data_IF_948454604737
#
_entry.id   IF_948454604737
#
_cell.length_a   1.000
_cell.length_b   1.000
_cell.length_c   1.000
_cell.angle_alpha   90.00
_cell.angle_beta   90.00
_cell.angle_gamma   90.00
#
_symmetry.space_group_name_H-M   'P 1'
#
loop_
_entity.id
_entity.type
_entity.pdbx_description
1 polymer ?
#
# COMPACT_ATOMS: atom_id res chain seq x y z
N UNK A 1 -7.74 -15.70 -2.11
CA UNK A 1 -8.67 -16.03 -1.50
C UNK A 1 -9.05 -17.64 -1.46
N UNK A 2 -9.77 -18.27 -2.57
CA UNK A 2 -10.06 -19.66 -1.84
C UNK A 2 -9.29 -20.84 -1.34
N UNK A 3 -7.57 -20.40 -1.77
CA UNK A 3 -6.60 -21.12 -1.35
C UNK A 3 -6.39 -21.45 0.28
N UNK A 4 -6.26 -19.76 0.47
CA UNK A 4 -6.22 -19.77 2.25
C UNK A 4 -7.00 -20.97 2.89
N UNK A 5 -8.17 -20.27 2.37
CA UNK A 5 -9.49 -21.52 3.11
C UNK A 5 -9.19 -23.16 2.69
N UNK A 6 -8.65 -23.44 2.28
CA UNK A 6 -7.68 -24.91 1.66
C UNK A 6 -6.25 -25.02 2.21
N UNK A 7 -5.88 -23.93 2.98
CA UNK A 7 -4.74 -24.82 3.90
C UNK A 7 -3.57 -25.25 3.13
N UNK A 8 -3.27 -25.18 1.60
CA UNK A 8 -2.45 -25.14 0.49
C UNK A 8 -1.11 -24.20 0.97
N UNK A 9 -0.09 -24.62 0.85
CA UNK A 9 1.55 -23.81 1.02
C UNK A 9 1.48 -23.04 0.09
N UNK A 10 1.03 -22.66 -0.81
CA UNK A 10 0.88 -22.03 -1.77
C UNK A 10 -0.53 -20.72 -1.84
N UNK A 11 -1.11 -20.82 -0.61
CA UNK A 11 -2.33 -20.20 -0.43
C UNK A 11 -1.85 -18.48 -0.38
N UNK A 12 -1.13 -18.40 0.72
CA UNK A 12 -0.51 -16.91 1.37
C UNK A 12 0.08 -16.57 0.11
N UNK A 13 1.21 -16.92 -0.41
CA UNK A 13 1.37 -16.55 -1.94
C UNK A 13 0.90 -15.89 -2.67
N UNK A 14 -0.32 -16.35 -3.15
CA UNK A 14 -1.34 -16.45 -4.03
C UNK A 14 -2.77 -15.59 -3.90
N UNK A 15 -2.21 -15.45 -2.37
CA UNK A 15 -3.32 -14.77 -1.85
C UNK A 15 -3.06 -13.15 -1.99
N UNK A 16 -1.69 -12.82 -2.04
CA UNK A 16 -0.80 -11.57 -2.06
C UNK A 16 -0.36 -11.18 -3.43
N UNK A 17 -0.89 -12.36 -4.14
CA UNK A 17 -0.27 -11.95 -5.51
C UNK A 17 -1.84 -11.77 -6.42
N UNK A 18 -3.19 -11.99 -5.87
CA UNK A 18 -4.18 -11.78 -6.55
C UNK A 18 -4.65 -10.61 -7.13
N UNK A 19 -4.33 -9.33 -6.91
CA UNK A 19 -4.80 -7.96 -7.39
C UNK A 19 -3.40 -8.02 -9.29
N UNK A 20 -2.40 -8.87 -8.81
CA UNK A 20 -1.45 -9.05 -10.26
C UNK A 20 -1.95 -9.36 -11.75
N UNK A 21 -2.84 -10.03 -11.71
CA UNK A 21 -3.47 -10.57 -12.68
C UNK A 21 -4.27 -9.47 -13.42
N UNK A 22 -5.22 -8.67 -12.24
CA UNK A 22 -5.96 -7.48 -12.40
C UNK A 22 -4.90 -6.07 -13.08
N UNK A 23 -3.80 -6.05 -12.30
CA UNK A 23 -2.82 -5.13 -13.12
C UNK A 23 -2.56 -5.55 -14.42
N UNK A 24 -2.34 -6.28 -14.84
CA UNK A 24 -1.56 -6.56 -16.02
C UNK A 24 -2.42 -6.55 -16.95
N UNK A 25 -4.09 -7.11 -16.71
CA UNK A 25 -4.86 -7.22 -17.56
C UNK A 25 -5.23 -5.25 -18.50
N UNK A 26 -4.81 -4.37 -16.89
CA UNK A 26 -5.08 -3.01 -17.19
C UNK A 26 -4.03 -2.45 -17.37
N UNK A 27 -2.68 -2.62 -17.76
CA UNK A 27 -1.60 -2.39 -17.53
C UNK A 27 -1.06 -2.77 -19.66
N UNK A 28 -1.29 -4.00 -19.42
CA UNK A 28 -1.13 -4.31 -21.35
C UNK A 28 -1.83 -4.44 -21.67
N UNK A 29 -3.22 -3.99 -21.94
CA UNK A 29 -4.07 -4.41 -22.68
C UNK A 29 -5.68 -2.88 -22.91
N UNK A 30 -6.17 -3.11 -21.22
CA UNK A 30 -6.51 -2.08 -21.17
C UNK A 30 -7.57 -2.13 -20.05
N UNK A 31 -8.00 -0.67 -19.34
CA UNK A 31 -8.64 -0.42 -17.50
C UNK A 31 -10.11 -0.91 -18.20
N UNK A 32 -10.25 -1.48 -19.13
CA UNK A 32 -12.02 -2.09 -19.74
C UNK A 32 -11.73 -3.58 -19.29
N UNK A 33 -10.42 -4.18 -19.79
CA UNK A 33 -10.29 -5.94 -19.17
C UNK A 33 -9.96 -6.04 -18.22
N UNK A 34 -9.48 -4.71 -17.91
CA UNK A 34 -9.26 -5.12 -15.76
C UNK A 34 -10.59 -4.90 -14.88
N UNK A 35 -11.49 -3.92 -15.50
CA UNK A 35 -12.72 -4.15 -15.11
C UNK A 35 -14.05 -4.74 -15.20
N UNK A 36 -13.50 -5.88 -16.35
CA UNK A 36 -14.29 -7.13 -16.69
C UNK A 36 -14.04 -8.03 -15.74
N UNK A 37 -12.37 -8.01 -15.77
CA UNK A 37 -12.25 -9.50 -14.99
C UNK A 37 -12.29 -9.28 -13.03
N UNK A 38 -12.38 -7.53 -12.75
CA UNK A 38 -12.94 -7.33 -11.48
C UNK A 38 -14.39 -7.57 -11.44
N UNK A 39 -15.23 -7.44 -12.01
CA UNK A 39 -16.85 -7.72 -11.95
C UNK A 39 -17.04 -9.07 -12.01
N UNK A 40 -16.46 -10.15 -13.36
CA UNK A 40 -16.30 -11.90 -13.43
C UNK A 40 -15.84 -11.54 -11.41
N UNK A 41 -14.73 -11.80 -11.52
CA UNK A 41 -14.09 -12.41 -9.97
C UNK A 41 -15.05 -11.99 -8.96
N UNK A 42 -15.50 -11.09 -8.71
CA UNK A 42 -16.44 -10.37 -7.70
C UNK A 42 -17.77 -10.86 -7.33
N UNK A 43 -18.25 -11.46 -8.89
CA UNK A 43 -19.75 -11.81 -8.98
C UNK A 43 -19.27 -13.58 -8.97
N UNK A 44 -18.39 -14.03 -9.35
CA UNK A 44 -18.27 -15.49 -9.16
C UNK A 44 -17.83 -15.98 -7.77
N UNK A 45 -16.90 -15.23 -7.24
CA UNK A 45 -16.98 -15.26 -5.61
C UNK A 45 -18.10 -14.64 -4.65
N UNK A 46 -19.11 -14.60 -5.32
CA UNK A 46 -19.99 -13.68 -4.47
C UNK A 46 -21.32 -14.87 -4.53
N UNK A 47 -21.23 -15.34 -5.73
CA UNK A 47 -22.11 -16.52 -5.89
C UNK A 47 -21.70 -17.54 -5.67
N UNK A 48 -20.81 -18.12 -5.39
CA UNK A 48 -20.15 -19.58 -4.38
C UNK A 48 -19.68 -19.60 -3.33
N UNK A 49 -19.69 -18.02 -2.68
CA UNK A 49 -19.13 -18.22 -1.42
C UNK A 49 -20.54 -17.45 -0.43
N UNK A 50 -20.50 -16.23 -1.01
CA UNK A 50 -21.28 -15.01 -0.66
C UNK A 50 -21.31 -13.55 -1.20
N UNK A 51 -22.13 -12.98 -0.59
CA UNK A 51 -22.34 -11.39 -0.76
C UNK A 51 -20.76 -10.87 -0.29
N UNK A 52 -20.72 -11.39 1.39
CA UNK A 52 -19.33 -10.44 1.75
C UNK A 52 -17.90 -10.67 0.84
N UNK A 53 -18.39 -12.01 0.25
CA UNK A 53 -16.38 -12.26 -0.41
C UNK A 53 -16.87 -11.36 -1.72
N UNK A 54 -17.66 -11.11 -2.29
CA UNK A 54 -17.85 -10.30 -3.37
C UNK A 54 -17.44 -8.66 -2.74
N UNK A 55 -18.16 -8.28 -2.00
CA UNK A 55 -17.53 -6.79 -1.64
C UNK A 55 -16.20 -6.94 -1.00
N UNK A 56 -15.63 -8.29 -0.27
CA UNK A 56 -14.71 -7.76 0.30
C UNK A 56 -13.45 -7.93 -0.93
N UNK A 57 -13.88 -8.69 -1.90
CA UNK A 57 -12.95 -8.62 -3.24
C UNK A 57 -12.68 -7.83 -4.41
N UNK A 58 -13.92 -7.15 -4.15
CA UNK A 58 -14.38 -5.65 -5.23
C UNK A 58 -13.13 -4.63 -4.32
N UNK A 59 -13.61 -4.52 -3.35
CA UNK A 59 -13.72 -3.76 -2.08
C UNK A 59 -12.05 -3.35 -1.75
N UNK A 60 -11.73 -4.82 -1.40
CA UNK A 60 -10.12 -4.96 -0.86
C UNK A 60 -8.87 -5.33 -1.67
N UNK A 61 -9.35 -5.84 -3.08
CA UNK A 61 -8.39 -6.53 -3.84
C UNK A 61 -8.69 -6.06 -5.36
N UNK A 62 -9.91 -6.06 -6.06
CA UNK A 62 -9.88 -6.34 -7.11
C UNK A 62 -10.32 -4.49 -7.94
N UNK A 63 -11.03 -3.64 -6.90
CA UNK A 63 -11.15 -2.89 -7.31
C UNK A 63 -9.47 -1.69 -7.18
N UNK A 64 -8.79 -2.10 -6.22
CA UNK A 64 -7.89 -1.00 -5.89
C UNK A 64 -6.90 -1.39 -6.92
N UNK A 65 -6.74 -2.70 -7.59
CA UNK A 65 -5.85 -3.35 -8.75
C UNK A 65 -6.06 -2.47 -9.94
N UNK A 66 -7.60 -2.15 -10.33
CA UNK A 66 -8.31 -1.72 -11.29
C UNK A 66 -7.91 0.10 -11.48
N UNK A 67 -8.34 0.41 -10.01
CA UNK A 67 -7.89 1.78 -10.06
C UNK A 67 -6.48 2.23 -9.55
N UNK A 68 -5.48 1.44 -9.50
CA UNK A 68 -4.37 1.65 -9.94
C UNK A 68 -3.40 1.80 -10.86
N UNK A 69 -4.16 0.66 -11.91
CA UNK A 69 -3.72 0.20 -13.20
C UNK A 69 -4.39 1.48 -14.40
N UNK A 70 -5.45 1.43 -14.09
CA UNK A 70 -5.86 2.75 -14.46
C UNK A 70 -5.32 4.52 -14.43
N UNK A 71 -4.65 4.32 -12.85
CA UNK A 71 -4.46 5.72 -12.57
C UNK A 71 -2.51 5.89 -13.26
N UNK A 72 -1.96 4.78 -13.58
CA UNK A 72 -1.02 4.43 -13.85
C UNK A 72 -0.73 4.83 -15.64
N UNK A 73 -2.00 4.48 -16.32
CA UNK A 73 -1.86 4.88 -17.55
C UNK A 73 -2.45 6.64 -17.94
N UNK A 74 -3.21 7.28 -16.85
CA UNK A 74 -3.65 8.49 -17.18
C UNK A 74 -2.61 9.55 -17.38
N UNK A 75 -2.96 9.80 -18.76
CA UNK A 75 -2.39 10.59 -18.75
C UNK A 75 -2.66 12.20 -19.45
N UNK A 76 -2.30 12.79 -19.41
CA UNK A 76 -2.79 14.44 -20.39
C UNK A 76 -1.78 15.19 -21.09
N UNK A 77 -3.00 15.40 -22.23
CA UNK A 77 -1.60 16.42 -23.19
C UNK A 77 -0.54 17.14 -22.72
N UNK A 78 0.38 17.50 -23.34
CA UNK A 78 0.98 19.22 -22.92
C UNK A 78 0.82 20.24 -23.63
N UNK A 79 0.24 21.74 -22.37
CA UNK A 79 0.04 22.67 -23.82
C UNK A 79 0.21 22.90 -25.05
N UNK A 80 2.00 22.85 -24.49
CA UNK A 80 2.44 23.82 -25.67
C UNK A 80 2.90 22.63 -26.72
N UNK A 81 2.74 21.47 -26.25
CA UNK A 81 2.80 20.25 -27.28
C UNK A 81 1.89 19.09 -26.99
N UNK A 82 0.93 18.95 -28.16
CA UNK A 82 -0.29 17.98 -28.21
C UNK A 82 0.01 16.60 -28.12
N UNK A 83 1.76 16.52 -28.86
CA UNK A 83 2.01 15.09 -29.45
C UNK A 83 3.05 14.85 -27.56
N UNK A 84 2.99 15.56 -26.25
CA UNK A 84 3.95 15.05 -25.54
C UNK A 84 2.73 14.77 -24.53
N UNK A 85 2.84 13.62 -23.73
CA UNK A 85 1.88 13.40 -22.99
C UNK A 85 2.72 13.07 -21.51
N UNK A 86 1.76 13.83 -20.52
CA UNK A 86 2.29 14.21 -19.54
C UNK A 86 1.43 13.13 -18.32
N UNK A 87 1.86 12.37 -18.09
CA UNK A 87 1.50 10.72 -16.91
C UNK A 87 1.26 11.34 -15.76
N UNK A 88 0.29 10.71 -15.26
CA UNK A 88 0.04 10.70 -14.01
C UNK A 88 1.23 10.21 -12.82
N UNK A 89 1.48 11.16 -12.21
CA UNK A 89 2.90 11.17 -10.83
C UNK A 89 3.15 9.77 -10.12
N UNK A 90 4.17 9.68 -10.23
CA UNK A 90 4.49 8.46 -9.34
C UNK A 90 4.34 8.61 -7.74
N UNK A 91 4.19 9.97 -7.32
CA UNK A 91 3.80 10.09 -6.20
C UNK A 91 2.32 10.16 -5.61
N UNK A 92 1.68 10.39 -6.87
CA UNK A 92 0.21 10.68 -7.04
C UNK A 92 -0.55 9.02 -6.80
N UNK A 93 0.41 8.22 -7.55
CA UNK A 93 -0.08 6.79 -7.45
C UNK A 93 -0.36 6.02 -6.08
N UNK A 94 1.52 6.72 -5.55
CA UNK A 94 1.65 6.13 -3.83
C UNK A 94 0.79 6.12 -3.21
N UNK A 95 0.04 7.91 -3.18
CA UNK A 95 -0.97 8.55 -2.23
C UNK A 95 -2.54 7.97 -2.33
N UNK A 96 -2.80 7.96 -3.95
CA UNK A 96 -3.68 6.86 -4.44
C UNK A 96 -3.78 5.61 -3.96
N UNK A 97 -2.72 4.71 -3.99
CA UNK A 97 -2.36 3.49 -3.34
C UNK A 97 -2.63 3.41 -1.87
N UNK A 98 -2.35 4.46 -1.01
CA UNK A 98 -2.38 4.80 0.70
C UNK A 98 -3.79 4.64 0.86
N UNK A 99 -4.49 5.52 -0.30
CA UNK A 99 -5.76 5.78 0.23
C UNK A 99 -6.68 5.25 -0.12
N UNK A 100 -6.34 3.88 -1.08
CA UNK A 100 -7.55 2.87 -1.67
C UNK A 100 -7.08 1.99 -0.39
N UNK A 101 -6.14 1.57 -0.05
CA UNK A 101 -5.32 0.68 0.69
C UNK A 101 -6.33 0.63 1.98
N UNK A 102 -6.55 2.19 2.41
CA UNK A 102 -7.10 2.83 3.84
C UNK A 102 -8.51 2.83 3.60
N UNK A 103 -9.29 2.71 2.64
CA UNK A 103 -10.26 2.44 2.33
C UNK A 103 -10.77 1.11 2.80
N UNK A 104 -10.15 0.35 1.79
CA UNK A 104 -10.38 -1.22 2.10
C UNK A 104 -10.28 -1.87 3.31
N UNK A 105 -9.20 -1.30 3.98
CA UNK A 105 -8.90 -1.72 5.67
C UNK A 105 -10.08 -1.18 6.65
N UNK A 106 -10.18 0.16 6.13
CA UNK A 106 -11.77 0.42 6.94
C UNK A 106 -13.02 -0.07 6.72
N UNK A 107 -13.36 -0.48 5.69
CA UNK A 107 -14.37 -1.06 5.15
C UNK A 107 -14.69 -2.21 5.38
N UNK A 108 -13.30 -3.19 5.75
CA UNK A 108 -13.59 -4.49 6.48
C UNK A 108 -13.64 -4.47 8.04
N UNK A 109 -12.95 -3.32 8.42
CA UNK A 109 -12.82 -3.27 10.01
C UNK A 109 -14.82 -2.87 10.45
N UNK A 110 -15.18 -1.95 9.43
CA UNK A 110 -16.68 -1.46 9.54
C UNK A 110 -17.33 -2.99 9.25
N UNK A 111 -16.82 -3.80 9.06
CA UNK A 111 -17.82 -4.83 8.34
C UNK A 111 -17.87 -5.68 9.53
N UNK A 112 -17.06 -5.93 9.94
CA UNK A 112 -17.17 -6.82 11.14
C UNK A 112 -18.06 -6.11 12.50
N UNK A 113 -17.68 -4.80 12.73
CA UNK A 113 -18.67 -3.88 13.53
C UNK A 113 -18.48 -2.38 13.17
N UNK A 114 -19.93 -2.06 13.65
CA UNK A 114 -20.05 -0.35 13.61
C UNK A 114 -19.33 0.32 14.72
N UNK A 115 -19.22 -0.32 16.08
CA UNK A 115 -18.23 0.54 17.17
C UNK A 115 -16.93 -0.49 17.41
N UNK A 116 -16.29 0.29 18.58
CA UNK A 116 -15.35 -0.10 18.77
C UNK A 116 -14.81 -1.56 19.58
N UNK A 117 -15.95 -1.44 20.70
CA UNK A 117 -15.92 -2.46 21.82
C UNK A 117 -16.25 -3.87 20.96
N UNK A 118 -17.49 -3.76 20.19
CA UNK A 118 -18.06 -5.12 19.37
C UNK A 118 -16.57 -5.72 18.63
N UNK A 119 -15.69 -4.24 17.99
CA UNK A 119 -14.84 -5.21 17.18
C UNK A 119 -13.82 -5.63 17.84
N UNK A 120 -13.47 -5.14 19.15
CA UNK A 120 -12.48 -5.16 20.18
C UNK A 120 -12.75 -6.69 20.69
N UNK A 121 -14.17 -6.66 20.79
CA UNK A 121 -14.28 -8.27 21.71
C UNK A 121 -14.31 -9.35 20.44
N UNK A 122 -14.85 -9.60 19.00
CA UNK A 122 -14.55 -9.93 18.29
C UNK A 122 -13.05 -10.06 17.98
N UNK A 123 -12.02 -9.70 17.64
CA UNK A 123 -10.81 -9.78 17.03
C UNK A 123 -10.43 -10.62 18.63
N UNK A 124 -10.47 -9.94 19.72
CA UNK A 124 -9.90 -10.70 20.77
C UNK A 124 -9.96 -12.06 21.21
N UNK A 125 -11.78 -12.71 20.74
CA UNK A 125 -12.33 -13.95 21.00
C UNK A 125 -11.34 -14.98 19.75
N UNK A 126 -11.45 -14.59 18.48
CA UNK A 126 -10.39 -14.55 17.29
C UNK A 126 -9.66 -14.95 17.89
N UNK A 127 -8.52 -14.47 18.47
CA UNK A 127 -6.80 -14.53 19.09
C UNK A 127 -7.10 -15.66 20.24
N UNK A 128 -7.78 -15.55 20.89
CA UNK A 128 -8.08 -16.45 22.14
C UNK A 128 -8.32 -18.13 21.06
N UNK A 129 -9.49 -17.89 20.30
CA UNK A 129 -9.32 -19.41 19.45
C UNK A 129 -7.89 -19.65 18.95
N UNK A 130 -7.30 -18.82 18.07
CA UNK A 130 -6.10 -18.55 17.80
C UNK A 130 -4.62 -20.26 18.76
N UNK A 131 -4.62 -19.31 19.85
CA UNK A 131 -4.06 -19.33 21.17
C UNK A 131 -4.45 -20.96 21.48
N UNK A 132 -5.38 -21.00 21.18
CA UNK A 132 -6.08 -22.45 21.62
C UNK A 132 -5.68 -23.53 20.67
N UNK A 133 -5.97 -23.49 19.61
CA UNK A 133 -5.68 -23.62 18.24
C UNK A 133 -4.03 -24.52 18.01
N UNK A 134 -3.17 -23.20 18.91
CA UNK A 134 -1.26 -23.54 18.77
C UNK A 134 -1.40 -24.72 20.01
N UNK A 135 -1.87 -25.18 20.69
CA UNK A 135 -1.58 -26.01 22.00
C UNK A 135 -1.54 -25.19 23.26
N UNK A 136 -1.73 -24.48 23.25
CA UNK A 136 -2.08 -23.78 24.86
C UNK A 136 -3.21 -23.89 25.50
N UNK A 137 -3.18 -25.38 26.09
CA UNK A 137 -5.20 -25.82 26.37
C UNK A 137 -5.12 -25.13 28.21
N UNK A 138 -5.80 -24.37 28.22
CA UNK A 138 -6.08 -23.73 29.53
C UNK A 138 -7.13 -22.64 29.31
N UNK A 139 -8.26 -22.19 30.74
CA UNK A 139 -8.47 -20.85 30.41
C UNK A 139 -7.85 -19.65 30.47
N UNK A 140 -8.23 -18.93 29.32
CA UNK A 140 -7.10 -17.62 28.64
C UNK A 140 -6.94 -16.62 29.93
N UNK A 141 -5.78 -16.91 30.03
CA UNK A 141 -5.07 -16.07 31.56
C UNK A 141 -5.12 -14.39 30.87
N UNK A 142 -5.84 -13.80 31.96
CA UNK A 142 -5.55 -12.10 32.03
C UNK A 142 -4.49 -11.27 31.16
N UNK A 143 -3.32 -12.12 31.01
CA UNK A 143 -2.44 -11.78 29.85
C UNK A 143 -2.87 -12.06 28.20
N UNK A 144 -3.49 -13.35 27.82
CA UNK A 144 -3.94 -13.52 26.68
C UNK A 144 -5.05 -12.56 26.47
N UNK A 145 -6.12 -12.41 27.61
CA UNK A 145 -7.07 -10.98 27.07
C UNK A 145 -6.46 -10.06 26.65
N UNK A 146 -5.57 -9.19 27.87
CA UNK A 146 -4.46 -8.23 27.61
C UNK A 146 -4.22 -7.52 25.88
N UNK A 147 -3.58 -9.39 25.29
CA UNK A 147 -3.09 -9.43 23.93
C UNK A 147 -3.71 -9.34 23.27
N UNK A 148 -4.93 -10.45 23.09
CA UNK A 148 -6.05 -9.68 22.37
C UNK A 148 -6.48 -8.80 22.04
N UNK A 149 -6.41 -7.56 23.39
CA UNK A 149 -7.00 -6.18 22.96
C UNK A 149 -5.95 -5.51 22.35
N UNK A 150 -4.39 -5.60 22.56
CA UNK A 150 -3.54 -4.90 21.98
C UNK A 150 -3.60 -5.24 20.40
N UNK A 151 -3.39 -6.73 20.32
CA UNK A 151 -4.09 -7.05 18.39
C UNK A 151 -5.03 -6.44 18.22
N UNK A 152 -6.51 -6.24 18.33
CA UNK A 152 -7.43 -5.50 17.68
C UNK A 152 -6.97 -4.23 17.73
N UNK A 153 -5.98 -3.26 18.72
CA UNK A 153 -5.98 -1.69 18.05
C UNK A 153 -4.66 -2.01 17.30
N UNK A 154 -3.69 -2.91 17.16
CA UNK A 154 -2.78 -2.50 16.07
C UNK A 154 -2.90 -3.86 14.66
N UNK A 155 -3.65 -4.44 14.62
CA UNK A 155 -4.38 -5.36 13.30
C UNK A 155 -4.51 -4.51 12.39
N UNK A 156 -5.25 -3.26 12.37
CA UNK A 156 -6.27 -2.89 11.21
C UNK A 156 -4.84 -2.04 10.88
N UNK A 157 -4.16 -0.94 11.43
CA UNK A 157 -3.18 -0.10 10.75
C UNK A 157 -1.83 -0.86 10.22
N UNK A 158 -1.75 -2.32 10.47
CA UNK A 158 -0.45 -3.47 9.94
C UNK A 158 -1.26 -4.05 8.73
N UNK A 159 -2.54 -3.85 9.32
CA UNK A 159 -3.40 -4.69 7.60
C UNK A 159 -3.61 -3.49 6.47
N UNK A 160 -3.27 -1.91 6.75
CA UNK A 160 -3.28 -1.25 5.69
C UNK A 160 -2.15 -0.92 5.13
N UNK A 161 -1.11 -1.10 5.65
CA UNK A 161 0.25 -1.00 5.56
C UNK A 161 0.93 -2.49 4.73
N UNK A 162 0.25 -3.27 5.03
CA UNK A 162 0.42 -4.58 4.62
C UNK A 162 -0.06 -4.57 2.73
N UNK A 163 -1.58 -4.40 2.93
CA UNK A 163 -2.33 -3.96 1.73
C UNK A 163 -1.51 -3.13 0.58
N UNK A 164 -1.25 -2.20 1.34
CA UNK A 164 -0.67 -1.16 0.00
C UNK A 164 1.18 -1.49 -0.35
N UNK A 165 1.86 -2.01 0.64
CA UNK A 165 2.86 -2.42 0.01
C UNK A 165 2.41 -3.96 -0.82
N UNK A 166 1.42 -4.51 -0.79
CA UNK A 166 1.42 -5.96 -1.48
C UNK A 166 0.38 -5.02 -3.04
N UNK A 167 -0.25 -4.19 -3.10
CA UNK A 167 -0.84 -3.70 -4.09
C UNK A 167 0.60 -2.74 -4.59
N UNK A 168 1.28 -2.06 -4.52
CA UNK A 168 2.55 -1.69 -4.83
C UNK A 168 3.58 -2.39 -5.75
N UNK A 169 3.95 -3.12 -4.57
CA UNK A 169 4.64 -4.94 -5.62
C UNK A 169 4.20 -5.27 -6.80
N UNK A 170 2.26 -5.72 -6.43
CA UNK A 170 1.65 -6.37 -7.79
C UNK A 170 1.96 -5.37 -8.96
N UNK A 171 1.84 -3.86 -8.75
CA UNK A 171 1.83 -2.82 -9.86
C UNK A 171 2.85 -2.85 -10.03
N UNK A 172 4.27 -2.67 -9.47
CA UNK A 172 5.30 -2.85 -10.10
C UNK A 172 5.61 -4.24 -10.68
N UNK A 173 5.54 -5.08 -10.95
CA UNK A 173 5.45 -6.52 -11.04
C UNK A 173 4.61 -6.80 -12.40
N UNK A 174 3.01 -5.55 -12.19
CA UNK A 174 2.55 -5.76 -13.59
C UNK A 174 3.35 -4.79 -14.55
N UNK A 175 3.68 -4.09 -14.40
CA UNK A 175 4.28 -2.85 -15.13
C UNK A 175 5.63 -3.51 -15.80
N UNK A 176 6.03 -4.21 -15.37
CA UNK A 176 7.16 -5.16 -15.61
C UNK A 176 7.14 -6.06 -16.46
N UNK A 177 5.97 -6.80 -16.10
CA UNK A 177 5.60 -7.92 -17.31
C UNK A 177 4.99 -7.09 -18.69
N UNK A 178 4.09 -6.19 -18.49
CA UNK A 178 3.96 -5.57 -19.35
C UNK A 178 4.85 -4.78 -20.33
N UNK A 179 6.00 -4.03 -19.54
CA UNK A 179 7.36 -3.78 -20.09
C UNK A 179 8.08 -5.00 -21.24
N UNK A 180 8.29 -6.16 -20.27
CA UNK A 180 8.78 -6.98 -21.20
C UNK A 180 8.12 -7.31 -22.08
N UNK A 181 6.61 -7.21 -22.59
CA UNK A 181 5.70 -8.25 -23.19
C UNK A 181 6.03 -6.63 -24.66
N UNK A 182 6.32 -5.69 -24.00
CA UNK A 182 6.26 -5.02 -25.02
C UNK A 182 5.08 -3.98 -25.02
N UNK A 183 4.20 -4.10 -24.26
CA UNK A 183 2.85 -3.10 -24.32
C UNK A 183 2.26 -2.65 -23.49
N UNK A 184 3.63 -1.81 -22.62
CA UNK A 184 3.47 -1.07 -21.72
C UNK A 184 3.37 0.61 -22.64
N UNK A 185 1.87 1.23 -22.13
CA UNK A 185 2.12 2.54 -23.32
C UNK A 185 2.93 3.19 -22.47
N UNK A 186 3.14 3.18 -21.11
CA UNK A 186 3.59 4.54 -20.41
C UNK A 186 5.25 4.31 -20.62
N UNK A 187 6.42 4.99 -21.03
CA UNK A 187 7.84 4.79 -20.88
C UNK A 187 7.99 4.65 -19.40
N UNK A 188 8.64 3.82 -19.28
CA UNK A 188 9.10 3.39 -17.83
C UNK A 188 9.72 4.40 -16.93
N UNK A 189 8.92 4.18 -15.77
CA UNK A 189 9.54 6.28 -15.36
C UNK A 189 10.37 5.95 -13.71
N UNK A 190 11.47 7.16 -13.93
CA UNK A 190 12.21 6.73 -12.77
C UNK A 190 11.75 7.28 -11.57
N UNK A 191 11.81 5.32 -10.67
CA UNK A 191 11.39 5.53 -9.60
C UNK A 191 11.75 6.30 -8.43
N UNK A 192 13.45 6.72 -8.53
CA UNK A 192 13.94 7.43 -7.36
C UNK A 192 14.11 8.76 -7.30
N UNK A 193 12.76 9.32 -8.61
CA UNK A 193 12.81 10.54 -8.58
C UNK A 193 11.29 11.04 -8.20
N UNK A 194 10.71 9.91 -7.50
CA UNK A 194 9.62 10.30 -6.94
C UNK A 194 9.55 11.17 -5.59
N UNK A 195 8.48 12.10 -5.91
CA UNK A 195 7.96 13.23 -4.81
C UNK A 195 6.63 13.17 -4.85
N UNK A 196 6.62 13.24 -3.03
CA UNK A 196 5.27 13.48 -2.75
C UNK A 196 4.94 15.04 -2.16
N UNK A 197 3.93 15.84 -2.33
CA UNK A 197 3.76 16.82 -2.50
C UNK A 197 3.91 17.57 -0.80
N UNK A 198 4.38 18.41 -0.45
CA UNK A 198 4.69 19.02 1.19
C UNK A 198 3.33 18.95 1.84
N UNK A 199 2.65 18.82 1.69
CA UNK A 199 1.50 19.60 1.95
C UNK A 199 0.37 18.18 2.69
N UNK A 200 0.86 17.09 2.08
CA UNK A 200 0.73 15.82 2.94
C UNK A 200 1.54 15.44 3.85
N UNK A 201 2.40 16.09 4.62
CA UNK A 201 3.19 15.90 5.51
C UNK A 201 2.52 16.51 6.45
N UNK A 202 1.63 17.37 6.50
CA UNK A 202 0.86 18.11 7.31
C UNK A 202 -0.57 17.63 7.50
N UNK A 203 -1.19 16.97 6.07
CA UNK A 203 -2.01 15.62 6.64
C UNK A 203 -1.65 14.37 7.24
N UNK A 204 -0.43 14.29 7.28
CA UNK A 204 -0.21 12.85 8.15
C UNK A 204 0.40 13.49 9.45
N UNK A 205 0.67 14.61 9.72
CA UNK A 205 1.08 15.07 11.60
C UNK A 205 -0.61 15.26 11.74
N UNK A 206 -1.56 15.88 11.03
CA UNK A 206 -2.97 15.80 11.52
C UNK A 206 -3.87 14.06 11.70
N UNK A 207 -3.49 13.59 10.94
CA UNK A 207 -4.21 11.89 10.64
C UNK A 207 -3.47 11.25 12.09
N UNK A 208 -2.43 11.43 12.15
CA UNK A 208 -1.65 10.66 13.43
C UNK A 208 -1.91 11.61 14.64
N UNK A 209 -2.34 12.83 14.57
CA UNK A 209 -3.49 13.61 16.16
C UNK A 209 -4.59 12.85 15.75
N UNK A 210 -5.04 12.67 15.11
CA UNK A 210 -6.86 11.93 15.05
C UNK A 210 -6.66 10.13 15.32
N UNK A 211 -5.84 9.51 15.34
CA UNK A 211 -5.13 8.22 15.86
C UNK A 211 -5.39 8.25 16.93
N UNK A 212 -5.06 9.60 18.29
CA UNK A 212 -5.09 9.36 19.57
C UNK A 212 -6.61 9.24 19.71
N UNK A 213 -7.65 9.93 18.90
CA UNK A 213 -9.17 9.86 19.73
C UNK A 213 -9.34 8.36 19.72
N UNK A 214 -9.90 8.02 21.00
CA UNK A 214 -10.68 6.63 21.26
C UNK A 214 -11.54 6.46 20.48
N UNK A 215 -12.06 4.77 20.17
CA UNK A 215 -12.83 4.33 19.76
C UNK A 215 -12.76 3.99 18.23
N UNK A 216 -13.64 3.68 17.17
CA UNK A 216 -13.64 3.76 15.87
C UNK A 216 -12.96 4.85 15.15
N UNK A 217 -13.17 6.16 15.64
CA UNK A 217 -12.31 7.22 14.31
C UNK A 217 -11.02 7.19 14.67
N UNK A 218 -10.01 7.10 15.68
CA UNK A 218 -8.87 7.00 16.23
C UNK A 218 -8.36 5.26 15.28
N UNK A 219 -8.90 4.14 15.25
CA UNK A 219 -8.85 3.07 14.31
C UNK A 219 -8.77 3.19 13.61
N UNK A 220 -9.90 4.47 13.28
CA UNK A 220 -9.44 4.30 11.56
C UNK A 220 -8.65 5.40 10.83
N UNK A 221 -8.35 6.40 11.68
CA UNK A 221 -7.29 7.10 11.92
C UNK A 221 -5.69 6.88 11.72
N UNK A 222 -5.55 5.29 12.54
CA UNK A 222 -4.34 4.61 12.39
C UNK A 222 -4.41 3.94 11.37
N UNK A 223 -5.31 3.67 10.85
CA UNK A 223 -5.01 2.59 9.35
C UNK A 223 -4.51 4.00 8.17
N UNK A 224 -5.10 5.14 8.51
CA UNK A 224 -5.12 6.22 7.35
C UNK A 224 -3.36 6.86 7.90
N UNK A 225 -2.78 7.10 8.56
CA UNK A 225 -1.88 7.44 9.33
C UNK A 225 -0.77 6.42 8.60
N UNK A 226 -0.71 4.65 9.09
CA UNK A 226 0.03 4.13 8.60
C UNK A 226 0.26 3.50 7.20
N UNK A 227 -0.69 3.89 6.90
CA UNK A 227 -0.82 3.94 5.46
C UNK A 227 -0.26 5.18 4.44
N UNK A 228 0.19 6.34 4.96
CA UNK A 228 0.86 7.44 4.88
C UNK A 228 2.34 7.15 5.46
N UNK A 229 2.65 6.63 6.59
CA UNK A 229 4.05 6.37 6.41
C UNK A 229 4.27 5.35 6.00
N UNK A 230 3.69 4.53 5.50
CA UNK A 230 4.55 3.42 4.21
C UNK A 230 4.65 4.22 3.08
N UNK A 231 3.49 5.25 2.59
CA UNK A 231 4.43 5.88 1.42
C UNK A 231 5.14 7.19 1.46
N UNK A 232 5.31 7.25 2.65
CA UNK A 232 6.67 8.13 3.14
C UNK A 232 7.98 7.58 3.34
N UNK A 233 7.79 6.04 3.80
CA UNK A 233 9.07 5.59 3.85
C UNK A 233 9.27 4.59 2.33
N UNK A 234 8.46 4.83 1.33
CA UNK A 234 8.42 4.46 -0.38
C UNK A 234 9.45 6.12 -1.03
N UNK A 235 9.27 7.36 0.14
CA UNK A 235 9.68 8.30 -0.55
C UNK A 235 10.74 8.47 0.06
N UNK A 236 11.38 7.95 1.09
CA UNK A 236 12.55 8.07 1.40
C UNK A 236 13.57 7.26 1.22
N UNK A 237 13.29 5.95 0.53
CA UNK A 237 13.79 4.63 -0.11
C UNK A 237 14.07 5.61 -1.66
N UNK A 238 13.12 6.20 -2.12
CA UNK A 238 13.41 6.50 -3.23
C UNK A 238 14.38 7.93 -3.59
N UNK A 239 14.27 8.54 -2.16
CA UNK A 239 15.85 9.13 -1.62
C UNK A 239 16.74 8.68 -1.59
N UNK A 240 16.85 8.04 -0.72
CA UNK A 240 18.45 7.25 -0.72
C UNK A 240 18.42 6.39 -1.92
N UNK A 241 18.09 5.51 -2.93
CA UNK A 241 17.80 5.93 -4.26
C UNK A 241 18.77 6.59 -5.20
N UNK A 242 18.23 7.94 -4.95
CA UNK A 242 18.24 9.53 -5.81
C UNK A 242 19.98 9.66 -4.85
N UNK A 243 19.68 10.04 -3.81
CA UNK A 243 20.97 10.41 -2.69
C UNK A 243 22.61 9.74 -3.44
N UNK A 244 22.39 8.01 -3.57
CA UNK A 244 23.63 7.54 -3.30
C UNK A 244 23.60 7.28 -5.00
N UNK A 245 23.49 7.45 -6.38
CA UNK A 245 23.59 7.79 -7.67
C UNK A 245 25.18 8.44 -7.28
N UNK A 246 25.89 7.16 -8.22
CA UNK A 246 27.34 7.90 -8.56
C UNK A 246 27.92 7.70 -6.99
N UNK A 247 27.75 7.01 -6.39
CA UNK A 247 28.48 7.10 -4.94
C UNK A 247 29.25 5.31 -5.23
N UNK A 248 30.44 4.92 -4.73
CA UNK A 248 30.90 4.08 -4.76
C UNK A 248 31.02 2.81 -3.66
N UNK A 249 30.14 3.67 -2.83
CA UNK A 249 29.64 3.21 -1.56
C UNK A 249 28.51 2.33 -1.46
N UNK A 250 27.39 2.69 -2.82
CA UNK A 250 25.94 2.70 -2.85
C UNK A 250 25.33 1.15 -2.59
N UNK A 251 25.87 0.03 -2.80
CA UNK A 251 25.63 -0.59 -2.52
C UNK A 251 25.57 -1.25 -1.16
N UNK A 252 26.92 -0.60 -0.55
CA UNK A 252 26.61 -1.06 1.29
C UNK A 252 25.88 -0.31 2.03
N UNK A 253 25.80 1.01 1.35
CA UNK A 253 24.69 2.11 2.07
C UNK A 253 23.12 0.91 1.65
N UNK A 254 22.58 1.30 0.85
CA UNK A 254 21.12 0.40 0.07
C UNK A 254 20.92 -0.95 0.58
N UNK A 255 21.89 -2.25 0.83
CA UNK A 255 21.90 -3.35 1.24
C UNK A 255 21.67 -2.86 3.16
N UNK A 256 22.45 -2.29 3.54
CA UNK A 256 22.22 -1.74 4.82
C UNK A 256 21.01 -2.00 5.04
N UNK A 257 20.79 -0.38 4.65
CA UNK A 257 18.74 -0.11 4.71
C UNK A 257 18.28 -0.83 4.43
N UNK A 258 17.99 -1.71 3.64
CA UNK A 258 17.17 -2.34 3.37
C UNK A 258 17.27 -3.79 4.14
N UNK A 259 18.27 -4.81 4.63
CA UNK A 259 18.57 -5.46 5.42
C UNK A 259 18.45 -4.60 6.91
N UNK A 260 18.74 -3.88 7.24
CA UNK A 260 18.19 -3.15 8.69
C UNK A 260 16.72 -3.09 8.57
N UNK A 261 15.85 -2.69 7.48
CA UNK A 261 14.68 -2.27 7.72
C UNK A 261 13.76 -4.01 7.71
N UNK A 262 14.38 -4.70 6.89
CA UNK A 262 13.76 -6.13 7.48
C UNK A 262 13.71 -6.80 8.43
N UNK A 263 15.32 -6.69 8.77
CA UNK A 263 15.60 -7.76 9.80
C UNK A 263 14.95 -7.19 11.15
N UNK A 264 15.05 -5.69 11.45
CA UNK A 264 14.24 -5.06 12.97
C UNK A 264 12.78 -4.15 12.26
N UNK A 265 12.84 -4.29 11.72
CA UNK A 265 11.27 -3.19 10.94
C UNK A 265 11.58 -1.98 11.62
N UNK A 266 11.81 -1.70 12.67
CA UNK A 266 12.04 -0.02 12.76
C UNK A 266 12.56 0.87 12.43
N UNK A 267 13.38 0.82 11.53
CA UNK A 267 14.30 1.78 10.61
C UNK A 267 13.42 2.09 9.55
N UNK A 268 12.93 1.00 9.34
CA UNK A 268 11.52 1.70 8.53
C UNK A 268 11.03 3.35 8.53
N UNK A 269 11.22 3.69 10.08
CA UNK A 269 10.17 4.61 10.68
C UNK A 269 10.87 5.64 10.25
N UNK A 270 12.53 5.40 10.38
CA UNK A 270 13.43 6.58 10.04
C UNK A 270 13.53 6.92 8.16
N UNK A 271 13.40 5.64 7.49
CA UNK A 271 13.23 5.98 6.25
C UNK A 271 11.89 6.96 5.79
N UNK A 272 11.16 6.39 7.09
CA UNK A 272 9.88 7.33 6.28
C UNK A 272 10.13 8.74 7.09
N UNK A 273 10.74 9.43 7.76
CA UNK A 273 11.20 10.57 8.25
C UNK A 273 11.90 11.52 7.19
N UNK A 274 12.90 10.35 6.68
CA UNK A 274 13.77 11.35 5.48
C UNK A 274 12.70 11.43 4.29
N UNK A 275 11.50 10.67 4.11
CA UNK A 275 10.88 10.82 2.99
C UNK A 275 10.03 11.96 2.93
N UNK A 276 9.69 12.54 4.45
CA UNK A 276 9.24 13.71 5.19
C UNK A 276 9.81 14.59 5.10
N UNK A 277 11.22 14.98 5.41
CA UNK A 277 11.83 15.75 5.37
C UNK A 277 11.97 16.07 3.93
N UNK A 278 12.83 15.14 3.13
CA UNK A 278 12.66 15.56 1.10
C UNK A 278 11.52 16.15 1.21
N UNK A 279 10.33 15.73 1.37
CA UNK A 279 8.86 16.60 0.42
C UNK A 279 8.66 17.93 1.36
N UNK A 280 9.28 18.06 1.93
CA UNK A 280 9.17 19.66 3.07
C UNK A 280 10.10 20.34 2.33
N UNK A 281 11.51 20.05 2.05
CA UNK A 281 12.86 20.81 1.73
C UNK A 281 13.63 20.46 0.44
N UNK A 282 12.90 19.22 -0.13
CA UNK A 282 13.57 19.01 -1.58
C UNK A 282 14.87 18.60 -1.46
N UNK A 283 15.32 18.15 -0.27
CA UNK A 283 17.07 17.28 -0.48
C UNK A 283 17.52 17.36 -1.18
N UNK A 284 16.65 16.29 -2.27
CA UNK A 284 17.86 16.29 -4.02
C UNK A 284 17.63 17.02 -4.77
N UNK A 285 16.92 18.36 -4.77
CA UNK A 285 17.43 19.50 -5.63
C UNK A 285 18.59 20.53 -5.06
N UNK A 286 18.84 20.17 -3.94
CA UNK A 286 19.90 21.23 -3.10
C UNK A 286 21.57 20.11 -3.67
N UNK A 287 21.14 18.70 -4.46
CA UNK A 287 22.45 17.50 -4.18
C UNK A 287 22.95 17.72 -5.44
N UNK A 288 21.67 18.18 -6.60
CA UNK A 288 21.84 18.10 -7.75
C UNK A 288 23.16 19.27 -8.52
N UNK A 289 24.58 18.75 -9.15
CA UNK A 289 25.39 19.73 -9.14
C UNK A 289 24.78 20.32 -10.58
N UNK A 290 24.40 21.67 -10.76
CA UNK A 290 24.01 22.98 -11.55
C UNK A 290 22.49 23.00 -11.80
N UNK A 291 21.69 23.66 -11.55
CA UNK A 291 20.37 23.70 -11.49
C UNK A 291 19.89 23.87 -12.86
N UNK A 292 19.27 22.52 -12.84
CA UNK A 292 18.00 21.89 -14.21
C UNK A 292 17.11 22.35 -13.37
N UNK A 293 16.29 23.27 -13.59
CA UNK A 293 14.72 23.01 -13.50
C UNK A 293 13.74 21.50 -13.55
N UNK A 294 13.21 21.72 -12.18
CA UNK A 294 12.52 20.39 -12.27
C UNK A 294 12.08 19.98 -13.68
N UNK A 295 11.69 18.73 -13.94
CA UNK A 295 10.80 18.84 -15.24
C UNK A 295 9.67 18.76 -15.31
N UNK A 296 8.31 19.15 -15.90
CA UNK A 296 7.37 19.16 -15.99
C UNK A 296 6.17 18.12 -15.48
N UNK A 297 7.33 17.13 -14.91
CA UNK A 297 6.70 15.75 -14.81
C UNK A 297 7.36 15.38 -13.10
N UNK A 298 7.79 16.14 -12.53
CA UNK A 298 8.55 15.81 -11.09
C UNK A 298 7.29 16.82 -10.05
N UNK A 299 6.26 17.91 -10.64
CA UNK A 299 5.52 18.69 -9.73
C UNK A 299 4.63 17.59 -9.89
#
# INVERSE_FOLDING_TARGET
VAGIATGGIWAVPFFYLAPLPIMIAGLAFSHVSALAGVAVASIVLGLYFNSSFLIAYLVGIGGPAWALSYGALMARSDAGNPTKLIWFSIGGLVLTCAALSSFSVITAVLSVAGDFETYRTAVAAAFETFVQVQGQTGPASAETARMGELVASILPPMAGALAMVTQLCCLYLAGRAALVSGRLARPWPDLAATRLPASTSLVLALIIAASVVPGMVGLSASVVAATLVTAYAVAGFAVLHFLTRGRGSRILILTAVWLGTLALGWPVLVVALLGVVDAMFDLRARSAPGGRPPAANDR
#
